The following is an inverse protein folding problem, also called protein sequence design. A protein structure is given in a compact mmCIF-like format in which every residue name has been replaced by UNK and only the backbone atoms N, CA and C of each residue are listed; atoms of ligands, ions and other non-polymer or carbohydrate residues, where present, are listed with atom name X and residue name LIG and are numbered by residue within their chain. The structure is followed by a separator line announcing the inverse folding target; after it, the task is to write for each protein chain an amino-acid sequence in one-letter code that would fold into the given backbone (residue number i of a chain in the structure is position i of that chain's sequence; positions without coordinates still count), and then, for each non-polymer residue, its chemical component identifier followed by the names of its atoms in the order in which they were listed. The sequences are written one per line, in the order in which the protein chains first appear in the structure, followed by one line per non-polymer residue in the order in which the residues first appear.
data_IF_791834310669
#
_entry.id   IF_791834310669
#
_cell.length_a   1.000
_cell.length_b   1.000
_cell.length_c   1.000
_cell.angle_alpha   90.00
_cell.angle_beta   90.00
_cell.angle_gamma   90.00
#
_symmetry.space_group_name_H-M   'P 1'
#
loop_
_entity.id
_entity.type
_entity.pdbx_description
1 polymer ?
#
# COMPACT_ATOMS: atom_id res chain seq x y z
N UNK A 1 28.61 33.60 -68.17
CA UNK A 1 27.38 33.35 -66.98
C UNK A 1 27.66 33.00 -65.96
N UNK A 2 27.84 34.33 -65.02
CA UNK A 2 28.89 34.09 -63.80
C UNK A 2 27.22 34.18 -62.91
N UNK A 3 26.66 32.84 -61.81
CA UNK A 3 25.63 33.30 -60.86
C UNK A 3 26.40 33.53 -59.32
N UNK A 4 26.36 35.05 -59.30
CA UNK A 4 26.43 35.58 -57.75
C UNK A 4 25.82 34.74 -56.92
N UNK A 5 26.17 34.17 -56.02
CA UNK A 5 25.60 33.78 -54.86
C UNK A 5 25.23 34.31 -53.88
N UNK A 6 24.46 35.49 -53.38
CA UNK A 6 24.21 35.56 -52.01
C UNK A 6 24.01 35.36 -50.58
N UNK A 7 25.13 35.46 -49.64
CA UNK A 7 25.56 34.49 -48.48
C UNK A 7 24.46 35.22 -47.31
N UNK A 8 23.56 34.88 -47.08
CA UNK A 8 22.79 35.55 -45.99
C UNK A 8 23.41 35.35 -44.75
N UNK A 9 24.25 36.22 -43.72
CA UNK A 9 24.58 35.53 -43.06
C UNK A 9 23.91 35.94 -41.68
N UNK A 10 22.63 35.10 -41.04
CA UNK A 10 21.70 35.43 -40.48
C UNK A 10 22.68 35.04 -38.53
N UNK A 11 22.82 36.30 -38.31
CA UNK A 11 23.34 36.36 -37.03
C UNK A 11 22.17 36.41 -35.76
N UNK A 12 22.20 35.20 -35.63
CA UNK A 12 21.30 35.13 -34.15
C UNK A 12 22.15 35.43 -33.15
N UNK A 13 22.11 36.95 -32.57
CA UNK A 13 22.16 37.52 -31.26
C UNK A 13 21.32 36.88 -29.76
N UNK A 14 22.25 35.79 -29.68
CA UNK A 14 21.65 34.81 -28.31
C UNK A 14 21.69 36.26 -27.31
N UNK A 15 20.60 36.77 -26.94
CA UNK A 15 20.68 37.50 -26.16
C UNK A 15 20.96 36.49 -24.38
N UNK A 16 22.33 36.80 -23.69
CA UNK A 16 22.38 36.06 -22.73
C UNK A 16 21.42 36.81 -21.50
N UNK A 17 20.86 36.75 -20.99
CA UNK A 17 20.40 37.41 -19.48
C UNK A 17 21.54 37.81 -18.65
N UNK A 18 21.86 38.75 -19.02
CA UNK A 18 22.74 39.12 -17.89
C UNK A 18 22.32 39.48 -16.52
N UNK A 19 22.60 38.83 -15.70
CA UNK A 19 21.91 39.16 -14.51
C UNK A 19 22.57 40.55 -13.84
N UNK A 20 21.32 41.23 -13.54
CA UNK A 20 22.35 42.77 -13.29
C UNK A 20 22.48 42.56 -11.84
N UNK A 21 24.13 43.11 -11.59
CA UNK A 21 24.06 43.39 -10.56
C UNK A 21 24.46 44.50 -9.80
N UNK A 22 23.15 44.93 -8.69
CA UNK A 22 23.00 46.01 -7.86
C UNK A 22 24.45 45.94 -6.81
N UNK A 23 25.42 47.20 -7.35
CA UNK A 23 26.45 47.35 -6.59
C UNK A 23 26.23 48.67 -5.16
N UNK A 24 26.01 47.81 -3.98
CA UNK A 24 25.78 48.86 -2.78
C UNK A 24 26.89 48.76 -1.83
N UNK A 25 27.20 50.11 -0.76
CA UNK A 25 28.00 49.94 -0.02
C UNK A 25 27.31 49.18 1.44
N UNK A 26 28.50 49.28 2.36
CA UNK A 26 27.95 48.94 3.86
C UNK A 26 26.91 49.56 4.10
N UNK A 27 26.67 51.15 4.08
CA UNK A 27 25.65 51.91 4.55
C UNK A 27 24.34 52.18 3.80
N UNK A 28 24.32 51.73 2.22
CA UNK A 28 23.33 51.64 1.68
C UNK A 28 22.45 50.15 2.06
N UNK A 29 23.37 49.49 2.27
CA UNK A 29 22.66 48.45 2.58
C UNK A 29 21.93 48.20 4.46
N UNK A 30 22.69 49.10 4.93
CA UNK A 30 22.06 49.33 6.47
C UNK A 30 20.58 50.77 6.47
N UNK A 31 20.75 51.42 5.22
CA UNK A 31 19.92 52.61 5.10
C UNK A 31 18.89 52.16 4.46
N UNK A 32 18.48 50.62 3.75
CA UNK A 32 17.78 50.04 2.74
C UNK A 32 16.89 48.95 3.84
N UNK A 33 17.59 48.60 5.07
CA UNK A 33 17.19 47.86 5.84
C UNK A 33 17.30 46.46 5.78
N UNK A 34 17.91 46.30 4.91
CA UNK A 34 18.39 44.83 4.40
C UNK A 34 18.70 43.48 5.16
N UNK A 35 18.31 42.70 5.43
CA UNK A 35 18.29 41.37 6.22
C UNK A 35 18.60 40.20 5.60
N UNK A 36 19.52 39.35 5.32
CA UNK A 36 19.86 38.26 4.88
C UNK A 36 19.92 37.01 5.47
N UNK A 37 19.27 36.06 5.05
CA UNK A 37 18.98 34.55 5.31
C UNK A 37 19.98 33.93 4.79
N UNK A 38 20.52 32.62 4.96
CA UNK A 38 21.50 32.05 4.09
C UNK A 38 20.20 30.55 3.46
N UNK A 39 20.13 30.37 2.53
CA UNK A 39 19.51 29.63 1.62
C UNK A 39 19.42 28.19 1.96
N UNK A 40 18.33 27.82 2.64
CA UNK A 40 18.57 26.58 3.17
C UNK A 40 19.15 25.90 2.40
N UNK A 41 20.34 24.22 2.64
CA UNK A 41 20.54 22.99 2.24
C UNK A 41 19.23 22.45 0.96
N UNK A 42 18.99 22.45 0.23
CA UNK A 42 18.11 21.57 0.13
C UNK A 42 16.85 20.84 0.22
N UNK A 43 15.99 21.51 0.67
CA UNK A 43 14.60 20.57 1.54
C UNK A 43 14.33 19.59 0.01
N UNK A 44 13.93 18.41 0.93
CA UNK A 44 13.91 17.44 0.14
C UNK A 44 11.87 18.05 -0.41
N UNK A 45 11.34 18.43 -1.26
CA UNK A 45 9.96 18.78 -1.50
C UNK A 45 8.85 17.90 -0.74
N UNK A 46 8.30 19.11 0.39
CA UNK A 46 7.03 17.62 0.94
C UNK A 46 5.92 17.98 0.42
N UNK A 47 5.35 16.91 0.11
CA UNK A 47 3.73 16.91 0.03
C UNK A 47 2.61 16.78 1.20
N UNK A 48 2.50 17.98 1.28
CA UNK A 48 1.64 17.97 2.88
C UNK A 48 0.32 18.22 2.06
N UNK A 49 -0.29 17.85 3.49
CA UNK A 49 -2.05 17.92 3.55
C UNK A 49 -3.06 17.18 2.67
N UNK A 50 -2.15 15.85 1.62
CA UNK A 50 -2.22 14.66 1.24
C UNK A 50 -4.00 13.72 1.49
N UNK A 51 -4.95 14.43 1.49
CA UNK A 51 -6.02 13.21 1.89
C UNK A 51 -6.13 11.87 1.27
N UNK A 52 -6.15 11.16 2.49
CA UNK A 52 -5.72 9.39 2.76
C UNK A 52 -6.54 9.12 3.44
N UNK A 53 -7.09 7.23 2.98
CA UNK A 53 -7.54 6.56 3.98
C UNK A 53 -6.71 5.52 4.38
N UNK A 54 -7.20 4.83 5.53
CA UNK A 54 -6.47 3.98 6.28
C UNK A 54 -7.02 2.91 5.56
N UNK A 55 -6.20 1.60 5.01
CA UNK A 55 -6.90 0.39 4.87
C UNK A 55 -6.13 -0.63 5.15
N UNK A 56 -6.74 -2.00 5.43
CA UNK A 56 -5.86 -3.02 5.51
C UNK A 56 -5.43 -3.73 4.44
N UNK A 57 -4.19 -3.91 4.21
CA UNK A 57 -4.20 -4.48 3.04
C UNK A 57 -4.67 -5.43 2.91
N UNK A 58 -5.07 -5.99 1.41
CA UNK A 58 -5.86 -7.64 1.03
C UNK A 58 -5.11 -8.81 1.47
N UNK A 59 -4.42 -9.02 1.80
CA UNK A 59 -3.54 -10.13 2.71
C UNK A 59 -3.42 -10.59 3.98
N UNK A 60 -3.84 -9.41 4.52
CA UNK A 60 -4.25 -9.24 6.61
C UNK A 60 -6.01 -9.28 6.53
N UNK A 61 -6.50 -9.36 5.55
CA UNK A 61 -8.50 -9.45 5.67
C UNK A 61 -8.69 -10.53 5.61
N UNK A 62 -9.07 -11.58 6.63
CA UNK A 62 -9.96 -12.52 5.68
C UNK A 62 -11.32 -13.01 6.63
N UNK A 63 -12.20 -13.47 5.84
CA UNK A 63 -13.59 -13.77 5.84
C UNK A 63 -13.86 -15.03 6.00
N UNK A 64 -14.18 -15.28 7.21
CA UNK A 64 -14.54 -16.82 7.43
C UNK A 64 -16.25 -17.17 7.39
N UNK A 65 -16.24 -18.39 6.53
CA UNK A 65 -17.64 -18.36 6.21
C UNK A 65 -17.87 -19.75 6.38
N UNK A 66 -19.09 -20.00 6.69
CA UNK A 66 -19.60 -21.92 6.85
C UNK A 66 -19.19 -22.58 5.51
N UNK A 67 -18.51 -23.32 5.73
CA UNK A 67 -18.30 -24.75 4.69
C UNK A 67 -19.50 -25.49 4.32
N UNK A 68 -20.15 -25.64 5.18
CA UNK A 68 -21.32 -26.25 4.92
C UNK A 68 -22.47 -25.70 5.88
N UNK A 69 -24.29 -26.04 5.31
CA UNK A 69 -25.24 -25.51 5.63
C UNK A 69 -25.16 -25.95 7.64
N UNK A 70 -25.46 -25.16 8.15
CA UNK A 70 -25.15 -25.15 9.58
C UNK A 70 -25.96 -24.38 10.37
N UNK A 71 -25.88 -24.77 11.49
CA UNK A 71 -26.69 -24.13 12.76
C UNK A 71 -25.59 -23.92 13.72
N UNK A 72 -25.55 -22.31 13.84
CA UNK A 72 -24.77 -21.80 14.74
C UNK A 72 -25.08 -21.89 16.01
N UNK A 73 -24.21 -22.93 17.14
CA UNK A 73 -24.45 -23.44 18.26
C UNK A 73 -24.13 -22.65 19.25
N UNK A 74 -22.83 -22.04 19.38
CA UNK A 74 -22.50 -20.79 20.28
C UNK A 74 -21.63 -19.93 19.33
N UNK A 75 -21.12 -18.67 19.86
CA UNK A 75 -20.03 -17.68 19.57
C UNK A 75 -19.05 -17.77 20.49
N UNK A 76 -18.14 -17.59 20.36
CA UNK A 76 -16.82 -17.31 21.38
C UNK A 76 -15.96 -16.13 21.18
N UNK A 77 -16.33 -15.45 19.87
CA UNK A 77 -15.54 -14.33 19.89
C UNK A 77 -16.69 -13.15 19.29
N UNK A 78 -15.76 -12.42 19.85
CA UNK A 78 -17.04 -10.80 19.55
C UNK A 78 -16.18 -10.22 18.71
N UNK A 79 -16.89 -8.91 18.19
CA UNK A 79 -16.23 -7.91 17.88
C UNK A 79 -15.06 -6.85 18.36
N UNK A 80 -13.97 -6.81 18.00
CA UNK A 80 -12.62 -6.08 18.83
C UNK A 80 -11.73 -7.26 19.52
N UNK A 81 -12.37 -8.28 19.91
CA UNK A 81 -11.43 -9.29 20.55
C UNK A 81 -10.17 -9.53 19.37
N UNK A 82 -9.52 -9.77 20.60
CA UNK A 82 -7.35 -10.24 19.62
C UNK A 82 -7.62 -11.61 19.61
N UNK A 83 -7.28 -12.52 18.44
CA UNK A 83 -7.78 -14.19 17.92
C UNK A 83 -6.07 -14.48 17.20
N UNK A 84 -6.11 -15.52 18.10
CA UNK A 84 -4.74 -16.18 17.52
C UNK A 84 -5.16 -17.36 16.22
N UNK A 85 -4.27 -17.70 15.65
CA UNK A 85 -4.42 -18.54 14.65
C UNK A 85 -4.52 -20.14 14.83
N UNK A 86 -5.33 -20.70 14.60
CA UNK A 86 -6.26 -21.89 15.21
C UNK A 86 -7.44 -21.55 16.09
N UNK A 87 -7.24 -20.48 16.82
CA UNK A 87 -8.51 -19.97 17.72
C UNK A 87 -9.94 -20.43 17.36
N UNK A 88 -10.56 -21.19 18.12
CA UNK A 88 -11.76 -21.13 18.09
C UNK A 88 -12.68 -20.02 18.14
N UNK A 89 -13.81 -19.83 16.73
CA UNK A 89 -14.14 -18.36 16.80
C UNK A 89 -15.89 -18.85 17.15
N UNK A 90 -16.25 -19.94 16.43
CA UNK A 90 -17.28 -20.29 17.04
C UNK A 90 -17.58 -21.78 16.80
N UNK A 91 -18.73 -22.48 17.50
CA UNK A 91 -19.17 -24.29 17.18
C UNK A 91 -20.30 -24.09 16.04
N UNK A 92 -20.34 -24.87 15.31
CA UNK A 92 -21.53 -25.07 14.17
C UNK A 92 -21.81 -26.11 14.34
N UNK A 93 -23.35 -26.86 14.65
CA UNK A 93 -24.06 -28.14 13.97
C UNK A 93 -24.33 -28.38 12.48
N UNK A 94 -24.05 -29.05 12.25
CA UNK A 94 -24.24 -29.71 10.85
C UNK A 94 -24.09 -30.93 10.26
N UNK A 95 -25.90 -31.48 10.01
CA UNK A 95 -26.29 -32.53 9.56
C UNK A 95 -25.13 -33.22 8.81
N UNK A 96 -24.84 -32.06 7.50
CA UNK A 96 -24.49 -32.17 6.19
C UNK A 96 -22.72 -33.11 6.34
N UNK A 97 -22.15 -32.59 8.14
CA UNK A 97 -20.57 -32.77 8.09
C UNK A 97 -21.26 -34.29 8.81
N UNK A 98 -21.91 -34.71 9.12
CA UNK A 98 -22.10 -36.07 9.68
C UNK A 98 -22.65 -37.19 8.74
N UNK A 99 -23.26 -36.44 7.39
CA UNK A 99 -23.58 -37.36 6.16
C UNK A 99 -22.15 -37.17 5.45
N UNK A 100 -21.45 -36.57 5.61
CA UNK A 100 -20.04 -36.71 4.80
C UNK A 100 -19.25 -38.07 5.77
N UNK A 101 -18.90 -37.26 7.11
CA UNK A 101 -18.30 -38.77 8.14
C UNK A 101 -18.80 -39.86 8.00
N UNK A 102 -19.98 -40.24 7.78
CA UNK A 102 -20.87 -41.27 7.05
C UNK A 102 -20.32 -42.11 5.66
N UNK A 103 -19.97 -41.04 4.58
CA UNK A 103 -19.79 -41.48 3.29
C UNK A 103 -18.18 -41.80 3.48
N UNK A 104 -17.60 -41.12 4.12
CA UNK A 104 -15.58 -41.79 4.73
C UNK A 104 -16.26 -42.78 5.37
N UNK A 105 -16.70 -43.57 6.72
CA UNK A 105 -16.34 -44.41 7.24
C UNK A 105 -16.66 -45.80 5.67
N UNK A 106 -17.72 -45.34 5.33
CA UNK A 106 -18.18 -46.16 4.32
C UNK A 106 -17.40 -46.77 3.03
N UNK A 107 -16.68 -45.63 2.75
CA UNK A 107 -15.43 -45.54 1.47
C UNK A 107 -14.52 -46.82 2.18
N UNK A 108 -13.73 -45.98 4.06
CA UNK A 108 -12.36 -46.78 4.38
C UNK A 108 -13.08 -48.58 4.16
N UNK A 109 -14.37 -48.46 4.93
CA UNK A 109 -14.65 -50.19 4.67
C UNK A 109 -14.69 -50.80 3.55
N UNK A 110 -14.88 -50.17 2.18
CA UNK A 110 -14.88 -50.97 0.97
C UNK A 110 -13.56 -50.74 0.55
N UNK A 111 -12.84 -49.96 0.91
CA UNK A 111 -10.82 -49.61 0.45
C UNK A 111 -10.61 -51.18 1.22
N UNK A 112 -10.78 -51.28 2.66
CA UNK A 112 -10.41 -52.25 3.40
C UNK A 112 -10.64 -53.76 2.63
N UNK A 113 -11.99 -54.04 2.57
CA UNK A 113 -12.22 -55.20 1.68
C UNK A 113 -11.02 -55.60 0.62
N UNK A 114 -11.33 -54.28 0.02
CA UNK A 114 -10.79 -54.35 -1.59
C UNK A 114 -9.19 -54.65 -1.52
N UNK A 115 -8.41 -54.35 -0.50
CA UNK A 115 -7.21 -54.26 -0.10
C UNK A 115 -6.66 -55.92 0.59
N UNK A 116 -8.21 -56.47 1.37
CA UNK A 116 -7.57 -57.82 1.93
C UNK A 116 -8.02 -59.01 0.44
N UNK A 117 -9.28 -58.56 -0.33
CA UNK A 117 -8.77 -59.08 -1.32
C UNK A 117 -8.15 -59.33 -2.28
N UNK A 118 -7.63 -58.30 -2.70
CA UNK A 118 -6.09 -57.87 -3.47
C UNK A 118 -5.09 -58.73 -2.96
N UNK A 119 -4.80 -58.23 -1.76
CA UNK A 119 -3.20 -59.66 -1.04
C UNK A 119 -3.81 -60.67 -1.06
N UNK A 120 -5.34 -61.42 -0.63
CA UNK A 120 -5.20 -62.79 -1.07
C UNK A 120 -5.32 -63.16 -2.60
N UNK A 121 -5.86 -62.49 -3.45
CA UNK A 121 -5.57 -62.44 -4.92
C UNK A 121 -4.18 -62.67 -5.32
N UNK A 122 -3.10 -62.05 -5.10
CA UNK A 122 -1.91 -61.84 -4.87
C UNK A 122 -1.25 -63.05 -4.80
N UNK A 123 -1.26 -63.67 -3.47
CA UNK A 123 -0.84 -64.69 -2.88
C UNK A 123 -1.44 -66.12 -3.88
N UNK A 124 -2.62 -66.40 -4.39
CA UNK A 124 -3.26 -67.28 -5.37
C UNK A 124 -2.99 -67.25 -6.36
N UNK A 125 -2.50 -66.23 -6.93
CA UNK A 125 -1.98 -65.99 -8.30
C UNK A 125 -0.46 -66.38 -8.38
N UNK A 126 0.22 -66.27 -7.34
CA UNK A 126 2.09 -66.58 -6.95
C UNK A 126 1.64 -68.47 -6.72
N UNK A 127 0.77 -68.64 -6.17
CA UNK A 127 0.43 -69.99 -5.97
C UNK A 127 -0.01 -70.87 -7.31
N UNK A 128 -0.13 -70.17 -8.33
CA UNK A 128 -0.89 -70.62 -9.65
C UNK A 128 -2.10 -70.94 -9.77
N UNK A 129 -2.76 -70.51 -8.87
CA UNK A 129 -4.37 -70.60 -8.56
C UNK A 129 -5.54 -69.92 -9.56
N UNK A 130 -5.28 -68.37 -9.49
CA UNK A 130 -5.87 -67.78 -10.30
C UNK A 130 -5.37 -67.30 -11.28
N UNK A 131 -5.76 -66.49 -12.30
CA UNK A 131 -5.47 -66.19 -13.70
C UNK A 131 -5.12 -64.59 -13.37
N UNK A 132 -4.25 -64.42 -14.26
CA UNK A 132 -3.90 -62.83 -14.12
C UNK A 132 -4.77 -61.88 -14.64
N UNK A 133 -5.76 -62.54 -15.36
CA UNK A 133 -7.09 -61.36 -15.56
C UNK A 133 -7.59 -61.25 -14.19
N UNK A 134 -7.84 -62.37 -13.75
CA UNK A 134 -8.74 -62.34 -12.56
C UNK A 134 -7.31 -61.08 -11.20
N UNK A 135 -6.56 -61.51 -11.16
CA UNK A 135 -5.31 -60.51 -10.18
C UNK A 135 -5.84 -58.82 -10.91
N UNK A 136 -5.49 -58.94 -12.22
CA UNK A 136 -5.92 -57.51 -12.89
C UNK A 136 -7.32 -56.64 -11.90
N UNK A 137 -8.29 -57.32 -12.30
CA UNK A 137 -9.64 -57.15 -11.86
C UNK A 137 -9.45 -56.62 -10.37
N UNK A 138 -9.11 -57.42 -9.48
CA UNK A 138 -9.04 -57.05 -8.10
C UNK A 138 -7.91 -55.93 -7.71
N UNK A 139 -7.18 -55.90 -8.41
CA UNK A 139 -6.34 -54.51 -8.18
C UNK A 139 -7.02 -53.30 -9.24
N UNK A 140 -7.72 -53.51 -9.91
CA UNK A 140 -8.20 -52.36 -10.27
C UNK A 140 -9.85 -51.98 -9.42
N UNK A 141 -10.26 -53.12 -8.74
CA UNK A 141 -11.05 -52.52 -7.65
C UNK A 141 -10.65 -51.91 -6.99
N UNK A 142 -9.51 -52.23 -6.07
CA UNK A 142 -8.71 -52.06 -5.06
C UNK A 142 -8.30 -50.27 -5.17
N UNK A 143 -7.45 -50.34 -6.45
CA UNK A 143 -7.54 -48.78 -6.81
C UNK A 143 -8.52 -47.67 -6.83
N UNK A 144 -10.06 -48.28 -7.43
CA UNK A 144 -11.01 -48.00 -7.61
C UNK A 144 -11.44 -47.43 -5.92
N UNK A 145 -11.41 -48.13 -5.00
CA UNK A 145 -12.02 -48.38 -4.04
C UNK A 145 -11.29 -47.20 -3.10
N UNK A 146 -9.73 -47.15 -3.11
CA UNK A 146 -8.66 -46.05 -2.95
C UNK A 146 -9.16 -45.11 -3.22
N UNK A 147 -9.57 -44.50 -4.11
CA UNK A 147 -9.66 -43.27 -4.96
C UNK A 147 -10.94 -42.79 -4.34
N UNK A 148 -11.86 -43.58 -4.30
CA UNK A 148 -13.17 -43.04 -3.76
C UNK A 148 -13.08 -42.33 -2.16
N UNK A 149 -12.37 -43.49 -1.33
CA UNK A 149 -11.72 -43.18 0.11
C UNK A 149 -11.24 -41.68 0.15
N UNK A 150 -9.94 -41.65 -0.83
CA UNK A 150 -9.13 -40.15 -0.78
C UNK A 150 -10.25 -38.98 -1.54
N UNK A 151 -10.93 -39.36 -2.24
CA UNK A 151 -11.77 -38.25 -2.20
C UNK A 151 -13.19 -37.90 -0.98
N UNK A 152 -13.44 -38.90 -0.77
CA UNK A 152 -14.08 -38.30 1.02
C UNK A 152 -13.22 -37.81 2.03
N UNK A 153 -12.20 -38.53 1.93
CA UNK A 153 -11.29 -37.76 2.93
C UNK A 153 -11.02 -36.44 2.95
N UNK A 154 -10.40 -35.96 0.93
CA UNK A 154 -10.51 -34.91 0.90
C UNK A 154 -12.03 -33.65 1.09
N UNK A 155 -13.22 -34.42 0.65
CA UNK A 155 -14.39 -33.48 1.28
C UNK A 155 -14.50 -32.66 2.56
N UNK A 156 -14.08 -34.08 3.41
CA UNK A 156 -14.21 -34.14 4.85
C UNK A 156 -13.39 -32.38 5.65
N UNK A 157 -11.81 -32.47 4.81
CA UNK A 157 -10.73 -31.70 4.89
C UNK A 157 -11.53 -30.23 4.52
N UNK A 158 -11.83 -29.75 2.89
CA UNK A 158 -12.49 -28.86 2.83
C UNK A 158 -13.78 -28.32 3.48
N UNK A 159 -13.91 -29.27 4.07
CA UNK A 159 -14.96 -29.04 5.30
C UNK A 159 -14.80 -28.44 6.42
N UNK A 160 -13.46 -28.38 6.71
CA UNK A 160 -12.75 -27.62 7.77
C UNK A 160 -12.36 -28.72 8.90
N UNK A 161 -12.34 -30.15 8.60
CA UNK A 161 -11.84 -30.88 9.73
C UNK A 161 -10.47 -31.30 9.44
N UNK A 162 -9.94 -31.18 10.63
CA UNK A 162 -8.31 -31.36 10.60
C UNK A 162 -7.93 -32.87 10.30
N UNK A 163 -6.41 -33.04 9.64
CA UNK A 163 -6.59 -34.30 9.12
C UNK A 163 -6.07 -35.44 10.60
N UNK A 164 -6.32 -34.81 12.03
CA UNK A 164 -6.07 -35.19 13.25
C UNK A 164 -7.68 -35.89 13.56
N UNK A 165 -8.47 -35.23 13.00
CA UNK A 165 -10.18 -35.39 13.41
C UNK A 165 -10.57 -36.44 12.23
N UNK A 166 -9.94 -36.52 10.97
CA UNK A 166 -10.57 -37.30 9.97
C UNK A 166 -9.58 -39.13 10.31
N UNK A 167 -8.43 -38.52 10.89
CA UNK A 167 -7.93 -40.09 11.71
C UNK A 167 -8.49 -40.67 12.81
N UNK A 168 -9.15 -39.59 13.81
CA UNK A 168 -9.63 -40.15 14.72
C UNK A 168 -11.46 -40.57 14.23
N UNK A 169 -11.78 -39.76 13.40
CA UNK A 169 -13.00 -40.32 12.93
C UNK A 169 -13.13 -41.96 12.17
N UNK A 170 -11.72 -41.93 11.70
CA UNK A 170 -11.25 -43.69 11.24
C UNK A 170 -11.04 -44.51 12.32
N UNK A 171 -10.23 -43.64 13.16
CA UNK A 171 -10.08 -44.95 14.19
C UNK A 171 -11.60 -45.30 15.27
N UNK A 172 -11.79 -44.56 15.77
CA UNK A 172 -13.06 -44.50 17.08
C UNK A 172 -14.33 -44.94 16.58
N UNK A 173 -14.80 -44.39 14.92
CA UNK A 173 -15.96 -44.37 14.62
C UNK A 173 -17.10 -43.72 14.60
N UNK A 174 -17.09 -42.84 15.61
CA UNK A 174 -17.45 -41.79 16.41
C UNK A 174 -18.00 -40.32 15.49
N UNK A 175 -19.10 -40.43 14.81
CA UNK A 175 -19.89 -38.97 14.32
C UNK A 175 -20.02 -37.88 15.21
N UNK A 176 -19.43 -37.09 14.40
CA UNK A 176 -19.82 -35.54 14.63
C UNK A 176 -20.80 -34.58 14.31
N UNK A 177 -21.53 -33.84 14.31
CA UNK A 177 -21.89 -33.07 13.93
C UNK A 177 -21.49 -31.97 13.99
N UNK A 178 -20.55 -31.06 15.39
CA UNK A 178 -20.08 -30.18 15.68
C UNK A 178 -19.07 -30.04 14.69
N UNK A 179 -19.11 -28.51 14.11
CA UNK A 179 -17.79 -28.04 12.87
C UNK A 179 -17.27 -27.06 14.19
N UNK A 180 -16.33 -27.13 14.07
CA UNK A 180 -15.42 -25.73 14.92
C UNK A 180 -14.71 -24.55 13.70
N UNK A 181 -15.11 -23.43 13.65
CA UNK A 181 -14.87 -22.39 13.28
C UNK A 181 -13.59 -21.77 13.77
N UNK A 182 -12.27 -22.04 13.39
CA UNK A 182 -11.36 -21.33 13.62
C UNK A 182 -10.61 -19.92 12.82
N UNK A 183 -9.94 -19.52 13.70
CA UNK A 183 -8.95 -17.97 12.68
C UNK A 183 -7.90 -18.69 11.90
N UNK A 184 -8.11 -18.00 10.79
CA UNK A 184 -7.02 -18.41 9.80
C UNK A 184 -5.62 -18.07 10.38
N UNK A 185 -5.60 -16.56 10.59
CA UNK A 185 -4.31 -15.56 11.03
C UNK A 185 -4.70 -15.19 12.42
N UNK A 186 -3.60 -14.46 13.30
CA UNK A 186 -3.61 -14.02 14.44
C UNK A 186 -4.30 -12.63 14.04
N UNK A 187 -4.35 -12.21 14.50
CA UNK A 187 -5.54 -10.71 14.38
C UNK A 187 -7.04 -10.35 15.39
N UNK A 188 -7.87 -9.39 15.16
CA UNK A 188 -8.82 -9.08 15.74
C UNK A 188 -10.23 -9.32 14.58
N UNK A 189 -11.28 -9.79 15.76
CA UNK A 189 -12.19 -10.00 14.97
C UNK A 189 -12.81 -8.07 14.73
N UNK A 190 -12.95 -7.83 13.01
CA UNK A 190 -13.62 -6.59 12.90
C UNK A 190 -14.85 -6.52 12.94
N UNK A 191 -15.89 -7.78 12.23
CA UNK A 191 -17.25 -8.31 11.65
C UNK A 191 -17.58 -9.75 12.63
N UNK A 192 -18.59 -9.63 13.22
CA UNK A 192 -19.76 -10.33 13.79
C UNK A 192 -20.90 -10.75 12.77
N UNK A 193 -21.35 -11.67 11.64
CA UNK A 193 -22.14 -11.49 11.03
C UNK A 193 -23.14 -12.89 11.54
N UNK A 194 -22.77 -13.14 12.38
CA UNK A 194 -23.50 -14.86 12.34
C UNK A 194 -23.73 -14.37 14.31
N UNK A 195 -25.20 -14.85 14.24
CA UNK A 195 -25.31 -15.21 16.04
C UNK A 195 -26.32 -16.52 16.38
N UNK A 196 -25.44 -17.36 18.16
CA UNK A 196 -26.03 -18.78 18.25
C UNK A 196 -27.95 -18.60 18.25
N UNK A 197 -27.86 -19.80 17.78
CA UNK A 197 -29.46 -20.24 16.57
C UNK A 197 -29.64 -19.89 15.52
N UNK A 198 -29.33 -19.55 15.02
CA UNK A 198 -29.20 -18.94 13.89
C UNK A 198 -29.07 -19.92 13.19
N UNK A 199 -29.62 -20.11 11.51
CA UNK A 199 -29.44 -21.41 9.84
C UNK A 199 -28.77 -20.69 9.52
N UNK A 200 -27.67 -21.51 9.01
CA UNK A 200 -26.85 -20.54 7.45
C UNK A 200 -26.57 -21.48 6.56
N UNK A 201 -26.80 -21.32 5.31
CA UNK A 201 -26.50 -22.15 4.40
C UNK A 201 -24.52 -22.12 4.00
N UNK A 202 -24.33 -22.82 3.16
CA UNK A 202 -22.63 -22.87 2.83
C UNK A 202 -22.33 -21.46 2.20
N UNK A 203 -20.82 -21.29 2.29
CA UNK A 203 -20.73 -19.94 1.92
C UNK A 203 -20.90 -18.50 2.67
N UNK A 204 -21.48 -18.30 4.03
CA UNK A 204 -22.42 -17.24 4.37
C UNK A 204 -21.33 -17.00 5.45
N UNK A 205 -20.85 -15.65 5.48
CA UNK A 205 -19.93 -15.16 6.12
C UNK A 205 -19.82 -15.45 7.69
N UNK A 206 -19.39 -15.54 8.64
CA UNK A 206 -19.31 -15.42 10.02
C UNK A 206 -18.68 -14.38 10.88
N UNK A 207 -17.68 -14.44 10.27
CA UNK A 207 -16.48 -13.56 11.05
C UNK A 207 -15.56 -12.28 9.66
N UNK A 208 -15.58 -11.75 10.13
CA UNK A 208 -14.11 -10.85 9.46
C UNK A 208 -13.03 -10.46 10.48
N UNK A 209 -12.24 -10.84 10.05
CA UNK A 209 -10.59 -11.28 11.12
C UNK A 209 -9.40 -10.55 10.33
N UNK A 210 -9.13 -9.61 10.87
CA UNK A 210 -7.92 -8.54 10.50
C UNK A 210 -6.56 -8.94 10.89
N UNK A 211 -5.27 -8.42 10.27
CA UNK A 211 -4.13 -8.09 11.43
C UNK A 211 -4.10 -6.93 10.87
N UNK A 212 -3.91 -6.10 11.87
CA UNK A 212 -3.68 -4.20 11.72
C UNK A 212 -2.76 -3.53 11.61
N UNK A 213 -1.74 -4.77 12.09
CA UNK A 213 -0.09 -4.44 11.46
C UNK A 213 0.30 -5.36 10.58
N UNK A 214 1.34 -4.51 9.56
CA UNK A 214 0.91 -2.86 9.08
C UNK A 214 -0.14 -2.54 8.54
N UNK A 215 -0.65 -1.05 8.79
CA UNK A 215 -1.63 -0.77 8.16
C UNK A 215 -1.15 0.05 6.51
N UNK A 216 -1.90 -0.23 6.18
CA UNK A 216 -1.79 1.09 4.47
C UNK A 216 -2.50 2.02 4.44
N UNK A 217 -1.91 3.11 3.78
CA UNK A 217 -2.56 4.46 3.05
C UNK A 217 -3.13 4.37 1.80
N UNK A 218 -4.40 4.83 1.80
CA UNK A 218 -4.59 4.75 -0.01
C UNK A 218 -4.81 6.61 0.06
N UNK A 219 -3.48 6.66 -0.59
CA UNK A 219 -3.63 8.32 -0.83
C UNK A 219 -3.88 9.07 -2.05
N UNK A 220 -4.84 10.27 -2.09
CA UNK A 220 -5.39 10.57 -3.15
C UNK A 220 -4.21 12.00 -3.56
N UNK A 221 -3.53 11.93 -4.51
CA UNK A 221 -2.35 13.07 -5.01
C UNK A 221 -3.28 13.59 -6.45
N UNK A 222 -2.84 14.93 -6.91
CA UNK A 222 -3.57 15.46 -8.12
C UNK A 222 -2.20 15.37 -9.24
N UNK A 223 -2.59 15.09 -10.10
CA UNK A 223 -1.62 14.78 -11.41
C UNK A 223 -0.45 15.48 -11.45
N UNK A 224 -0.61 16.76 -11.32
CA UNK A 224 0.09 18.19 -11.34
C UNK A 224 1.13 17.56 -10.20
N UNK A 225 0.95 17.23 -9.24
CA UNK A 225 1.82 16.77 -7.94
C UNK A 225 2.84 16.01 -7.78
N UNK A 226 2.28 15.08 -9.06
CA UNK A 226 3.11 13.75 -8.91
C UNK A 226 4.75 13.74 -9.04
N UNK A 227 5.35 14.43 -10.09
CA UNK A 227 6.57 15.06 -10.53
C UNK A 227 7.29 14.73 -8.91
N UNK A 228 8.53 13.75 -9.05
CA UNK A 228 9.46 13.84 -8.06
C UNK A 228 8.82 12.62 -7.39
N UNK A 229 7.73 11.85 -7.44
CA UNK A 229 7.43 10.79 -6.68
C UNK A 229 8.05 9.46 -6.42
N UNK A 230 8.55 9.14 -5.69
CA UNK A 230 9.34 7.40 -6.18
C UNK A 230 8.85 6.54 -5.00
N UNK A 231 8.90 5.19 -5.72
CA UNK A 231 8.82 4.26 -4.44
C UNK A 231 9.76 4.01 -3.48
N UNK A 232 9.33 4.10 -2.48
CA UNK A 232 10.57 4.13 -1.20
C UNK A 232 10.28 5.49 -0.44
N UNK A 233 9.56 6.25 -0.78
CA UNK A 233 9.46 7.40 -0.41
C UNK A 233 8.89 7.61 1.02
N UNK A 234 9.37 8.31 1.86
CA UNK A 234 8.54 8.48 3.50
C UNK A 234 7.45 8.91 3.19
N UNK A 235 6.75 8.62 3.96
CA UNK A 235 5.00 9.16 3.92
C UNK A 235 5.12 9.30 5.90
N UNK A 236 4.27 10.40 6.05
CA UNK A 236 4.00 10.62 7.37
C UNK A 236 3.02 10.71 7.82
N UNK A 237 1.76 10.32 8.91
CA UNK A 237 0.56 10.83 9.52
C UNK A 237 0.94 11.79 10.68
N UNK A 238 1.68 12.66 10.48
CA UNK A 238 1.73 14.06 11.68
C UNK A 238 0.69 14.33 13.35
N UNK A 239 -0.61 14.04 12.61
CA UNK A 239 -1.75 14.09 13.53
C UNK A 239 -1.61 12.73 14.31
N UNK A 240 -1.42 11.54 13.58
CA UNK A 240 -0.96 10.49 14.59
C UNK A 240 0.30 9.26 14.55
N UNK A 241 1.69 10.60 14.37
CA UNK A 241 2.68 10.09 14.59
C UNK A 241 3.41 9.22 14.41
N UNK A 242 2.25 8.64 13.41
CA UNK A 242 2.45 7.11 12.23
C UNK A 242 3.43 7.54 10.91
N UNK A 243 4.39 6.67 10.61
CA UNK A 243 5.51 6.54 9.99
C UNK A 243 5.19 5.66 8.96
N UNK A 244 5.85 5.40 7.38
CA UNK A 244 5.78 4.68 6.35
C UNK A 244 6.59 4.93 5.21
N UNK A 245 6.04 3.98 4.02
CA UNK A 245 6.48 4.20 3.10
C UNK A 245 5.96 4.07 2.01
N UNK A 246 6.11 4.67 1.01
CA UNK A 246 5.11 4.63 -0.29
C UNK A 246 5.46 3.12 -0.99
N UNK A 247 4.59 2.10 -1.71
CA UNK A 247 5.28 1.27 -2.03
C UNK A 247 4.81 1.01 -3.33
N UNK A 248 3.57 1.96 -3.92
CA UNK A 248 2.91 1.76 -4.86
C UNK A 248 2.14 3.37 -5.52
N UNK A 249 2.70 3.07 -6.88
CA UNK A 249 2.05 4.75 -7.38
C UNK A 249 1.33 4.06 -8.49
N UNK A 250 -0.49 4.28 -8.02
CA UNK A 250 -1.36 4.37 -9.48
C UNK A 250 -0.86 4.61 -10.85
N UNK A 251 -1.52 4.14 -11.84
CA UNK A 251 -1.40 4.51 -13.22
C UNK A 251 -2.75 4.91 -13.59
N UNK A 252 -3.89 5.03 -13.43
CA UNK A 252 -5.03 5.56 -13.32
C UNK A 252 -5.26 6.65 -12.78
N UNK A 253 -5.73 7.79 -13.29
CA UNK A 253 -6.45 8.44 -12.69
C UNK A 253 -7.96 8.31 -12.02
N UNK A 254 -8.54 8.62 -10.89
CA UNK A 254 -9.61 8.51 -10.57
C UNK A 254 -10.93 9.81 -10.96
N UNK A 255 -11.91 9.02 -11.73
CA UNK A 255 -12.66 9.60 -12.73
C UNK A 255 -13.29 10.79 -12.52
N UNK A 256 -13.00 11.34 -11.38
CA UNK A 256 -13.46 12.93 -11.04
C UNK A 256 -12.52 14.38 -10.75
N UNK A 257 -12.06 13.56 -10.16
CA UNK A 257 -10.76 14.87 -9.58
C UNK A 257 -9.38 14.59 -10.58
N UNK A 258 -9.09 14.34 -10.90
CA UNK A 258 -7.29 14.10 -11.77
C UNK A 258 -6.79 13.71 -10.92
N UNK A 259 -6.89 13.05 -10.02
CA UNK A 259 -5.82 12.16 -8.93
C UNK A 259 -5.38 11.11 -9.23
N UNK A 260 -4.50 10.67 -8.75
CA UNK A 260 -3.73 8.98 -8.58
C UNK A 260 -4.22 8.84 -7.70
N UNK A 261 -4.00 7.37 -6.87
CA UNK A 261 -4.20 7.17 -5.56
C UNK A 261 -2.40 6.50 -5.69
N UNK A 262 -1.81 6.83 -4.62
CA UNK A 262 -0.65 5.92 -3.84
C UNK A 262 -1.26 5.13 -3.24
N UNK A 263 0.22 4.15 -2.87
CA UNK A 263 -0.25 3.22 -1.68
C UNK A 263 0.91 3.43 -0.78
N UNK A 264 1.05 3.10 0.45
CA UNK A 264 1.94 3.60 1.20
C UNK A 264 2.01 2.32 2.79
N UNK A 265 2.69 1.82 3.22
CA UNK A 265 2.65 0.65 4.38
C UNK A 265 3.09 1.20 5.31
N UNK A 266 2.39 1.47 6.49
CA UNK A 266 2.57 2.43 7.73
C UNK A 266 3.06 0.93 8.71
N UNK A 267 4.61 1.35 9.13
CA UNK A 267 4.64 0.46 10.07
C UNK A 267 5.03 1.47 11.50
N UNK A 268 5.35 2.16 11.45
CA UNK A 268 5.64 2.86 13.02
C UNK A 268 4.34 3.33 13.24
N UNK A 269 3.64 3.76 14.53
CA UNK A 269 2.35 4.00 14.68
C UNK A 269 1.10 3.90 14.28
N UNK A 270 0.96 2.60 13.72
CA UNK A 270 0.44 1.93 12.96
C UNK A 270 -0.94 1.81 14.07
N UNK A 271 -0.69 1.28 15.22
CA UNK A 271 -1.52 1.03 16.53
C UNK A 271 -2.68 2.09 16.66
N UNK A 272 -2.07 3.28 16.05
CA UNK A 272 -2.67 4.97 16.40
C UNK A 272 -3.69 5.32 15.41
N UNK A 273 -3.86 4.24 14.40
CA UNK A 273 -5.10 4.42 13.38
C UNK A 273 -5.89 3.14 13.09
N UNK A 274 -6.90 4.14 12.58
CA UNK A 274 -8.18 2.61 12.87
C UNK A 274 -8.64 2.49 10.72
N UNK A 275 -8.70 1.23 10.82
CA UNK A 275 -9.32 1.30 9.42
C UNK A 275 -10.81 1.87 8.71
N UNK A 276 -10.69 2.25 7.83
CA UNK A 276 -11.58 3.03 7.43
C UNK A 276 -11.41 4.91 7.92
N UNK A 277 -10.36 5.24 8.89
CA UNK A 277 -10.38 6.57 8.73
C UNK A 277 -9.75 7.65 7.51
N UNK A 278 -10.32 8.79 7.73
CA UNK A 278 -9.87 9.30 7.20
C UNK A 278 -8.77 10.57 7.72
N UNK A 279 -7.92 10.38 6.81
CA UNK A 279 -5.93 11.43 7.30
C UNK A 279 -5.49 12.28 6.29
N UNK A 280 -4.68 12.85 7.28
CA UNK A 280 -3.86 13.87 5.62
C UNK A 280 -2.81 13.39 6.07
N UNK A 281 -2.29 12.80 5.06
CA UNK A 281 -0.46 12.21 4.65
C UNK A 281 0.47 13.86 4.11
N UNK A 282 1.46 13.43 5.05
CA UNK A 282 2.65 14.10 4.03
C UNK A 282 3.70 12.80 3.48
N UNK A 283 4.11 13.01 1.89
CA UNK A 283 4.69 12.50 1.57
C UNK A 283 6.06 13.48 1.35
N UNK A 284 7.26 12.69 1.14
CA UNK A 284 8.87 13.33 1.04
C UNK A 284 9.05 12.95 -0.27
N UNK A 285 9.25 13.82 -1.13
CA UNK A 285 9.43 13.58 -2.60
C UNK A 285 11.47 13.94 -2.45
N UNK A 286 11.40 12.51 -2.85
CA UNK A 286 13.08 12.04 -3.33
C UNK A 286 13.15 13.16 -4.48
N UNK A 287 13.33 14.59 -4.88
CA UNK A 287 13.17 15.13 -5.75
C UNK A 287 14.86 15.20 -5.72
N UNK A 288 15.22 14.67 -7.45
CA UNK A 288 16.32 14.77 -8.01
C UNK A 288 15.72 16.46 -9.00
N UNK A 289 14.70 16.66 -8.45
CA UNK A 289 14.62 18.06 -8.98
C UNK A 289 15.89 18.89 -8.75
N UNK A 290 16.67 19.45 -9.13
CA UNK A 290 18.17 20.36 -9.29
C UNK A 290 17.17 21.46 -8.78
N UNK A 291 17.64 22.45 -7.94
CA UNK A 291 17.36 23.63 -7.38
C UNK A 291 15.89 23.71 -7.28
N UNK A 292 15.26 23.36 -6.64
CA UNK A 292 14.37 23.30 -5.60
C UNK A 292 14.52 24.01 -4.37
N UNK A 293 13.74 25.10 -3.92
CA UNK A 293 14.25 25.98 -3.08
C UNK A 293 12.91 26.45 -1.94
N UNK A 294 12.64 26.75 -0.95
CA UNK A 294 11.90 26.91 0.20
C UNK A 294 12.68 28.06 0.94
N UNK A 295 11.56 29.47 0.31
CA UNK A 295 12.20 30.75 0.10
C UNK A 295 11.07 31.30 1.24
N UNK A 296 11.15 32.47 2.00
CA UNK A 296 10.34 33.52 2.81
C UNK A 296 9.61 34.17 1.83
N UNK A 297 8.09 34.31 1.55
CA UNK A 297 7.40 34.76 0.76
C UNK A 297 8.04 36.54 0.33
N UNK A 298 8.82 37.41 1.73
CA UNK A 298 9.19 38.45 1.61
C UNK A 298 10.96 38.14 0.81
N UNK A 299 11.48 36.71 0.47
CA UNK A 299 12.10 37.00 -0.68
C UNK A 299 12.10 37.56 -1.53
N UNK A 300 10.78 37.53 -2.07
CA UNK A 300 10.79 37.31 -3.46
C UNK A 300 9.99 38.61 -3.68
N UNK A 301 10.52 39.09 -5.06
CA UNK A 301 9.87 40.51 -6.16
C UNK A 301 9.52 39.68 -6.71
N UNK A 302 8.98 40.54 -7.50
CA UNK A 302 8.11 40.44 -9.07
C UNK A 302 8.64 41.79 -9.76
N UNK A 303 9.34 41.76 -11.10
CA UNK A 303 9.71 42.92 -11.78
C UNK A 303 8.78 42.57 -13.28
N UNK A 304 8.24 43.50 -13.51
CA UNK A 304 6.97 43.17 -14.81
C UNK A 304 6.43 41.48 -14.46
N UNK A 305 6.44 40.30 -15.17
CA UNK A 305 6.27 39.37 -14.85
C UNK A 305 6.70 37.96 -14.97
N UNK A 306 8.06 38.65 -13.90
CA UNK A 306 9.28 37.58 -13.39
C UNK A 306 9.35 37.94 -12.08
N UNK A 307 9.35 36.12 -11.38
CA UNK A 307 9.63 36.36 -10.11
C UNK A 307 10.72 36.62 -10.06
N UNK A 308 12.12 37.06 -9.11
CA UNK A 308 13.47 37.11 -8.83
C UNK A 308 13.58 37.23 -7.38
N UNK A 309 14.74 36.52 -6.97
CA UNK A 309 15.08 36.77 -5.34
C UNK A 309 16.75 37.54 -5.41
N UNK A 310 17.20 37.89 -4.87
CA UNK A 310 18.19 39.07 -5.07
C UNK A 310 19.16 38.45 -3.73
N UNK A 311 20.19 37.45 -4.75
CA UNK A 311 21.40 36.88 -3.76
C UNK A 311 22.61 38.00 -3.55
N UNK A 312 23.35 37.80 -2.46
CA UNK A 312 24.30 38.22 -1.94
C UNK A 312 25.42 38.46 -2.61
N UNK A 313 26.61 39.09 -3.03
CA UNK A 313 27.03 39.18 -3.73
C UNK A 313 28.19 39.79 -3.06
N UNK A 314 29.93 39.62 -2.95
CA UNK A 314 30.86 40.08 -2.68
C UNK A 314 30.69 42.03 -3.14
N UNK A 315 30.12 42.45 -3.55
CA UNK A 315 30.08 43.99 -4.16
C UNK A 315 28.55 44.40 -4.10
N UNK A 316 27.72 43.97 -3.75
CA UNK A 316 26.08 43.76 -3.43
C UNK A 316 25.15 42.70 -3.36
N UNK A 317 24.46 43.29 -4.59
CA UNK A 317 23.50 41.85 -4.82
C UNK A 317 23.16 41.77 -6.00
N UNK A 318 23.08 40.46 -6.77
CA UNK A 318 22.35 39.99 -7.83
C UNK A 318 21.01 39.50 -8.03
N UNK A 319 20.14 40.12 -8.70
CA UNK A 319 18.80 39.57 -9.35
C UNK A 319 19.08 38.24 -9.98
N UNK A 320 18.14 36.85 -8.77
CA UNK A 320 17.90 36.35 -9.78
C UNK A 320 16.40 35.31 -10.09
N UNK A 321 16.43 35.12 -11.38
CA UNK A 321 14.84 35.03 -11.85
C UNK A 321 14.65 33.68 -11.61
N UNK A 322 13.71 33.23 -10.87
CA UNK A 322 13.22 31.69 -10.45
C UNK A 322 11.68 31.82 -10.49
N UNK A 323 11.45 30.29 -11.06
CA UNK A 323 9.87 29.94 -11.20
C UNK A 323 9.06 29.52 -9.98
N UNK A 324 8.27 30.24 -9.29
CA UNK A 324 7.29 29.90 -8.44
C UNK A 324 6.61 28.31 -8.70
N UNK A 325 6.95 27.64 -7.51
CA UNK A 325 6.40 26.23 -8.31
C UNK A 325 4.90 25.91 -7.31
N UNK A 326 5.25 26.82 -6.23
CA UNK A 326 4.40 26.78 -5.09
C UNK A 326 4.26 28.37 -4.28
N UNK A 327 3.05 28.57 -3.67
CA UNK A 327 3.34 29.96 -3.02
C UNK A 327 2.35 29.40 -1.55
N UNK A 328 3.01 28.94 -0.34
CA UNK A 328 2.29 28.79 0.86
C UNK A 328 2.38 30.11 1.67
N UNK A 329 1.63 29.91 2.99
CA UNK A 329 1.18 31.00 4.13
C UNK A 329 2.69 32.30 4.70
N UNK A 330 3.57 31.56 4.17
CA UNK A 330 4.94 32.28 4.97
C UNK A 330 5.84 32.23 4.22
N UNK A 331 6.21 30.75 3.31
CA UNK A 331 7.01 30.35 2.61
C UNK A 331 6.56 30.27 1.23
N UNK A 332 7.26 30.31 0.19
CA UNK A 332 7.03 30.13 -1.29
C UNK A 332 8.42 28.82 -2.01
N UNK A 333 7.69 28.11 -2.26
CA UNK A 333 8.68 27.01 -3.24
C UNK A 333 9.40 27.55 -4.45
N UNK A 334 10.25 27.35 -4.81
CA UNK A 334 10.79 28.42 -5.87
C UNK A 334 12.11 27.87 -6.66
N UNK A 335 12.00 27.84 -7.85
CA UNK A 335 13.30 26.52 -8.96
C UNK A 335 14.11 27.93 -9.81
N UNK A 336 15.14 28.20 -9.56
CA UNK A 336 16.39 28.49 -10.08
C UNK A 336 17.53 28.33 -10.55
N UNK A 337 18.64 29.08 -10.45
CA UNK A 337 19.82 28.95 -10.40
C UNK A 337 20.25 29.56 -9.09
N UNK A 338 20.22 29.15 -8.20
CA UNK A 338 20.33 29.02 -6.82
C UNK A 338 21.25 28.32 -6.46
N UNK A 339 22.56 28.40 -5.29
CA UNK A 339 23.14 27.67 -4.93
C UNK A 339 22.71 27.13 -3.31
N UNK A 340 23.13 26.13 -2.73
CA UNK A 340 23.19 26.04 -1.21
C UNK A 340 24.11 26.49 -0.72
N UNK A 341 23.80 27.23 0.30
CA UNK A 341 24.19 28.05 1.39
C UNK A 341 24.87 29.72 0.49
N UNK A 342 24.40 30.20 -0.30
CA UNK A 342 24.15 31.36 -0.64
C UNK A 342 23.34 32.17 0.34
N UNK A 343 23.52 33.39 0.78
CA UNK A 343 22.94 33.93 1.09
C UNK A 343 21.52 34.81 0.23
N UNK A 344 20.90 35.40 0.85
CA UNK A 344 19.50 35.60 0.08
C UNK A 344 18.51 37.00 1.04
N UNK A 345 18.86 38.06 0.27
CA UNK A 345 17.47 39.53 0.50
C UNK A 345 16.42 38.99 1.25
N UNK A 346 15.93 39.00 2.38
CA UNK A 346 14.79 38.61 3.66
C UNK A 346 13.68 39.55 3.69
N UNK A 347 14.22 40.78 3.33
CA UNK A 347 13.62 41.88 3.86
C UNK A 347 14.62 43.34 3.17
N UNK A 348 14.30 44.21 3.02
CA UNK A 348 14.49 45.21 2.64
C UNK A 348 14.57 45.49 0.89
N UNK A 349 14.10 43.99 0.41
CA UNK A 349 13.73 43.62 -1.18
C UNK A 349 13.35 44.47 -2.26
N UNK A 350 12.20 45.67 -1.26
CA UNK A 350 11.38 46.30 -2.03
C UNK A 350 12.61 47.61 -2.27
N UNK A 351 13.72 47.76 -1.78
CA UNK A 351 14.34 48.48 -1.77
C UNK A 351 15.36 48.53 -2.68
N UNK A 352 15.65 47.06 -3.04
CA UNK A 352 16.86 46.31 -4.00
C UNK A 352 16.31 46.74 -5.32
N UNK A 353 14.58 46.27 -5.27
CA UNK A 353 13.86 46.36 -6.62
C UNK A 353 13.96 48.00 -7.05
N UNK A 354 13.91 48.56 -6.36
CA UNK A 354 13.73 49.82 -7.10
C UNK A 354 14.66 50.22 -7.75
N UNK A 355 16.06 50.05 -6.74
CA UNK A 355 17.93 50.21 -6.75
C UNK A 355 18.12 49.36 -8.61
N UNK A 356 17.36 48.34 -8.79
CA UNK A 356 17.55 47.60 -9.73
C UNK A 356 17.18 47.95 -11.02
N UNK A 357 15.38 48.73 -10.59
CA UNK A 357 14.77 49.50 -11.85
C UNK A 357 14.59 51.23 -12.02
N UNK A 358 16.89 51.50 -11.43
CA UNK A 358 16.93 53.23 -11.33
C UNK A 358 15.62 54.26 -10.99
N UNK A 359 14.71 53.30 -10.19
CA UNK A 359 13.89 54.20 -9.18
C UNK A 359 14.42 54.88 -8.01
N UNK A 360 15.22 55.57 -7.93
CA UNK A 360 16.07 55.59 -6.45
C UNK A 360 17.71 55.97 -6.50
N UNK A 361 18.05 56.98 -7.63
CA UNK A 361 19.10 57.59 -7.34
C UNK A 361 19.30 58.99 -7.07
N UNK A 362 19.18 59.34 -6.04
CA UNK A 362 19.67 60.71 -5.50
C UNK A 362 20.53 60.47 -3.45
#
# INVERSE_FOLDING_TARGET
MKKFRLLFLCLLMAHAAQAEEIVLNASQKQTLGIVNSPLPAMQHGELAGMPAQVVIPGNQLFTISTPLPAMVEQTLAGVGDPVRKGQRLATLQSPALAEAQRGLLQSSTQAQLAKENLVRDEQLWKDGIISESRLRATQSQYREANAALAERKQLLRLSGMSDADVSRLQSDNMLSSQLAVTSPIDGVVLEKSANAGQRLDAAIPLFTVAQLEPLALEIQVPLANTSGLKIGASVTVPAYNAKGKLTAIGRSLSGGNQTILLRALIREGAANLRPGQFVEATIVTTGDAPNQWSIPNGALARIGNRAVVFVETAKGYRSEAVTVLHEGATDSVVTGKLKGGEKIAVRGVSGLKASLMGIGGE
#
